data_IF_846974712985
#
_entry.id   IF_846974712985
#
_cell.length_a   1.000
_cell.length_b   1.000
_cell.length_c   1.000
_cell.angle_alpha   90.00
_cell.angle_beta   90.00
_cell.angle_gamma   90.00
#
_symmetry.space_group_name_H-M   'P 1'
#
loop_
_entity.id
_entity.type
_entity.pdbx_description
1 polymer ?
#
# COMPACT_ATOMS: atom_id res chain seq x y z
N UNK A 1 -6.02 -6.10 14.19
CA UNK A 1 -4.51 -6.36 14.01
C UNK A 1 -4.24 -7.75 13.91
N UNK A 2 -3.76 -8.31 12.48
CA UNK A 2 -3.66 -9.68 12.38
C UNK A 2 -2.62 -10.24 12.62
N UNK A 3 -2.46 -10.79 14.00
CA UNK A 3 -1.39 -11.77 13.90
C UNK A 3 -1.85 -12.83 12.84
N UNK A 4 -0.65 -13.64 12.35
CA UNK A 4 -0.57 -15.10 11.96
C UNK A 4 0.01 -15.94 12.24
N UNK A 5 -0.11 -17.05 13.35
CA UNK A 5 0.47 -18.28 13.49
C UNK A 5 0.87 -19.01 11.98
N UNK A 6 1.68 -18.92 11.13
CA UNK A 6 2.20 -20.06 10.48
C UNK A 6 1.36 -21.19 10.32
N UNK A 7 0.83 -21.70 9.90
CA UNK A 7 -0.50 -23.34 10.34
C UNK A 7 0.57 -24.29 9.24
N UNK A 8 0.72 -25.15 10.28
CA UNK A 8 0.72 -26.63 9.61
C UNK A 8 -0.39 -26.87 9.17
N UNK A 9 0.08 -26.82 7.41
CA UNK A 9 -0.64 -27.67 6.38
C UNK A 9 -2.45 -27.42 6.46
N UNK A 10 -2.82 -26.37 6.19
CA UNK A 10 -4.50 -26.28 5.94
C UNK A 10 -4.96 -27.13 4.57
N UNK A 11 -6.13 -27.85 4.65
CA UNK A 11 -6.48 -28.70 3.82
C UNK A 11 -6.79 -28.43 2.78
N UNK A 12 -6.75 -28.77 1.44
CA UNK A 12 -7.23 -28.45 -0.16
C UNK A 12 -8.49 -28.17 0.06
N UNK A 13 -8.82 -26.71 -0.20
CA UNK A 13 -10.24 -26.56 -1.29
C UNK A 13 -10.13 -27.29 -2.60
N UNK A 14 -10.91 -27.86 -2.13
CA UNK A 14 -10.89 -28.66 -3.55
C UNK A 14 -12.45 -28.12 -4.90
N UNK A 15 -12.11 -27.89 -5.57
CA UNK A 15 -13.30 -27.72 -6.73
C UNK A 15 -12.70 -26.52 -8.01
N UNK A 16 -11.48 -26.28 -8.31
CA UNK A 16 -11.35 -25.19 -9.67
C UNK A 16 -10.78 -25.67 -10.79
N UNK A 17 -11.33 -25.49 -11.75
CA UNK A 17 -11.27 -26.15 -13.30
C UNK A 17 -9.76 -26.03 -13.29
N UNK A 18 -9.23 -26.85 -14.31
CA UNK A 18 -7.84 -27.18 -14.69
C UNK A 18 -6.77 -26.73 -15.51
N UNK A 19 -6.97 -25.22 -15.17
CA UNK A 19 -6.12 -24.74 -15.43
C UNK A 19 -4.88 -24.48 -15.22
N UNK A 20 -4.10 -24.58 -16.64
CA UNK A 20 -2.03 -25.00 -15.99
C UNK A 20 -1.71 -23.65 -14.41
N UNK A 21 -1.54 -24.51 -13.91
CA UNK A 21 -0.70 -23.75 -12.67
C UNK A 21 0.83 -23.62 -12.59
N UNK A 22 1.22 -22.43 -13.05
CA UNK A 22 2.68 -22.12 -13.01
C UNK A 22 3.02 -21.89 -11.65
N UNK A 23 4.28 -22.57 -10.97
CA UNK A 23 4.77 -22.18 -10.03
C UNK A 23 6.03 -21.12 -9.81
N UNK A 24 5.82 -20.32 -9.46
CA UNK A 24 6.66 -19.17 -9.31
C UNK A 24 7.88 -19.04 -8.09
N UNK A 25 8.83 -18.64 -8.02
CA UNK A 25 9.62 -18.70 -6.85
C UNK A 25 9.10 -16.92 -6.13
N UNK A 26 9.06 -15.61 -7.11
CA UNK A 26 8.42 -14.82 -6.46
C UNK A 26 7.99 -13.83 -7.93
N UNK A 27 7.34 -12.83 -7.52
CA UNK A 27 6.52 -12.08 -8.29
C UNK A 27 6.01 -10.62 -7.64
N UNK A 28 6.28 -9.94 -8.67
CA UNK A 28 5.97 -8.28 -8.46
C UNK A 28 4.87 -7.65 -8.96
N UNK A 29 4.20 -7.18 -8.38
CA UNK A 29 2.62 -6.56 -9.26
C UNK A 29 2.83 -4.89 -8.47
N UNK A 30 2.07 -4.60 -9.29
CA UNK A 30 1.79 -2.71 -8.99
C UNK A 30 0.93 -2.80 -9.28
N UNK A 31 -0.17 -2.23 -8.73
CA UNK A 31 -1.66 -1.45 -8.93
C UNK A 31 -1.52 0.17 -8.90
N UNK A 32 -1.75 0.86 -10.24
CA UNK A 32 -1.79 1.96 -10.38
C UNK A 32 -2.94 2.73 -10.80
N UNK A 33 -3.20 3.94 -10.27
CA UNK A 33 -4.16 4.33 -10.72
C UNK A 33 -4.46 5.82 -10.65
N UNK A 34 -5.50 6.31 -10.15
CA UNK A 34 -5.62 8.20 -9.98
C UNK A 34 -5.32 8.13 -8.07
N UNK A 35 -5.15 8.86 -7.75
CA UNK A 35 -5.58 9.17 -6.53
C UNK A 35 -7.11 8.97 -5.83
N UNK A 36 -7.60 8.42 -4.77
CA UNK A 36 -8.99 8.39 -4.83
C UNK A 36 -9.34 7.39 -4.83
N UNK A 37 -8.78 6.33 -6.17
CA UNK A 37 -9.02 5.20 -6.63
C UNK A 37 -9.17 3.49 -5.67
N UNK A 38 -8.31 4.24 -4.51
CA UNK A 38 -8.18 3.00 -3.69
C UNK A 38 -7.02 1.70 -3.96
N UNK A 39 -6.26 2.35 -4.58
CA UNK A 39 -4.86 1.54 -5.32
C UNK A 39 -3.95 0.92 -3.57
N UNK A 40 -3.96 2.03 -3.05
CA UNK A 40 -2.99 1.58 -1.85
C UNK A 40 -3.94 0.58 -0.78
N UNK A 41 -5.39 0.83 -1.00
CA UNK A 41 -6.47 0.02 -0.49
C UNK A 41 -6.26 -1.58 -0.76
N UNK A 42 -6.13 -1.45 -2.14
CA UNK A 42 -5.85 -2.84 -3.08
C UNK A 42 -4.70 -3.58 -2.66
N UNK A 43 -3.77 -2.77 -2.97
CA UNK A 43 -2.20 -3.46 -2.69
C UNK A 43 -2.13 -3.94 -1.39
N UNK A 44 -2.42 -2.92 -0.26
CA UNK A 44 -2.82 -3.68 1.41
C UNK A 44 -3.44 -4.95 1.46
N UNK A 45 -4.68 -5.16 1.08
CA UNK A 45 -5.23 -6.18 0.84
C UNK A 45 -4.47 -7.21 0.20
N UNK A 46 -4.23 -7.42 -0.97
CA UNK A 46 -3.50 -8.24 -1.80
C UNK A 46 -2.19 -8.98 -0.96
N UNK A 47 -1.58 -8.10 -0.25
CA UNK A 47 -0.57 -7.54 0.56
C UNK A 47 -1.00 -8.95 1.75
N UNK A 48 -2.00 -8.71 2.27
CA UNK A 48 -2.48 -8.85 3.57
C UNK A 48 -2.97 -11.02 2.99
N UNK A 49 -3.48 -10.83 2.07
CA UNK A 49 -3.72 -12.09 1.34
C UNK A 49 -2.83 -13.40 1.77
N UNK A 50 -1.50 -12.54 0.94
CA UNK A 50 -0.10 -13.45 0.85
C UNK A 50 0.52 -13.60 1.73
N UNK A 51 0.52 -12.95 2.82
CA UNK A 51 1.24 -13.09 3.66
C UNK A 51 0.07 -14.12 4.55
N UNK A 52 -0.72 -14.29 4.63
CA UNK A 52 -2.11 -15.64 4.87
C UNK A 52 -1.84 -16.50 4.00
N UNK A 53 -1.30 -16.43 2.97
CA UNK A 53 -0.90 -17.76 1.97
C UNK A 53 0.61 -18.27 2.02
N UNK A 54 0.89 -17.52 3.24
CA UNK A 54 2.77 -18.24 4.25
C UNK A 54 3.75 -17.42 3.09
N UNK A 55 3.28 -16.34 2.25
CA UNK A 55 4.45 -15.93 1.73
C UNK A 55 5.36 -14.83 2.42
N UNK A 56 6.55 -14.72 1.75
CA UNK A 56 6.88 -13.22 2.30
C UNK A 56 6.83 -12.38 1.47
N UNK A 57 6.90 -10.82 2.35
CA UNK A 57 5.75 -10.04 1.41
C UNK A 57 6.37 -8.52 1.80
N UNK A 58 6.99 -7.84 0.74
CA UNK A 58 7.31 -6.30 0.74
C UNK A 58 6.41 -5.49 -0.11
N UNK A 59 6.36 -4.68 0.35
CA UNK A 59 5.52 -3.25 0.18
C UNK A 59 5.89 -2.00 -0.25
N UNK A 60 5.97 -1.21 -1.26
CA UNK A 60 6.28 -0.05 -1.45
C UNK A 60 4.95 0.84 -1.81
N UNK A 61 4.18 1.88 -0.68
CA UNK A 61 3.60 2.42 -1.18
C UNK A 61 3.98 4.00 -2.11
N UNK A 62 3.37 4.14 -3.56
CA UNK A 62 3.53 5.20 -4.19
C UNK A 62 2.65 6.72 -4.12
N UNK A 63 2.87 7.61 -3.27
CA UNK A 63 1.98 9.27 -3.56
C UNK A 63 2.35 9.63 -4.37
N UNK A 64 1.37 10.91 -5.33
CA UNK A 64 1.72 11.94 -6.14
C UNK A 64 2.00 12.67 -4.51
N UNK A 65 2.59 13.91 -5.31
CA UNK A 65 2.93 15.15 -4.30
C UNK A 65 1.88 16.22 -3.81
N UNK A 66 0.68 15.81 -5.29
CA UNK A 66 -0.80 16.23 -5.33
C UNK A 66 -1.16 15.52 -4.49
N UNK A 67 -2.14 16.15 -3.35
CA UNK A 67 -3.47 16.24 -2.72
C UNK A 67 -4.55 15.46 -3.36
N UNK A 68 -5.04 16.51 -4.44
CA UNK A 68 -5.45 16.75 -5.04
C UNK A 68 -5.96 17.09 -6.39
N UNK A 69 -4.89 16.14 -6.87
CA UNK A 69 -4.23 16.06 -9.17
C UNK A 69 -5.71 16.11 -9.19
N UNK A 70 -5.95 17.03 -10.53
CA UNK A 70 -7.24 16.26 -11.57
C UNK A 70 -7.13 14.98 -12.07
N UNK A 71 -8.29 14.33 -11.29
CA UNK A 71 -8.13 12.91 -11.97
C UNK A 71 -7.78 12.74 -13.77
N UNK A 72 -6.82 11.57 -14.12
CA UNK A 72 -6.62 11.18 -15.41
C UNK A 72 -5.34 11.99 -15.19
N UNK A 73 -4.48 12.78 -14.49
CA UNK A 73 -2.81 13.31 -15.46
C UNK A 73 -2.65 12.83 -14.52
N UNK A 74 -1.14 12.68 -15.24
CA UNK A 74 0.09 12.10 -14.67
C UNK A 74 0.47 12.40 -12.91
N UNK A 75 0.61 13.98 -12.40
CA UNK A 75 0.87 14.32 -11.32
C UNK A 75 -0.11 13.65 -10.26
N UNK A 76 -1.31 13.05 -10.68
CA UNK A 76 -2.42 12.41 -10.17
C UNK A 76 -2.31 10.78 -9.87
N UNK A 77 -1.48 10.15 -10.32
CA UNK A 77 -1.13 8.57 -9.85
C UNK A 77 -0.55 8.66 -8.70
N UNK A 78 -1.31 7.74 -8.13
CA UNK A 78 -0.63 6.59 -7.28
C UNK A 78 -0.58 5.41 -7.40
N UNK A 79 0.40 4.73 -7.26
CA UNK A 79 0.65 2.98 -7.02
C UNK A 79 0.85 2.76 -5.78
N UNK A 80 0.76 1.54 -5.62
CA UNK A 80 1.25 0.43 -5.06
C UNK A 80 1.97 -0.71 -5.17
N UNK A 81 2.94 -0.70 -4.77
CA UNK A 81 4.20 -2.04 -5.06
C UNK A 81 4.07 -3.27 -4.09
N UNK A 82 3.98 -4.58 -4.61
CA UNK A 82 4.17 -5.57 -3.90
C UNK A 82 4.89 -6.50 -4.55
N UNK A 83 5.61 -7.12 -3.39
CA UNK A 83 6.44 -8.68 -4.09
C UNK A 83 6.16 -9.67 -3.19
N UNK A 84 5.87 -10.66 -3.53
CA UNK A 84 5.82 -11.54 -3.10
C UNK A 84 6.83 -12.87 -3.38
N UNK A 85 7.29 -13.73 -2.08
CA UNK A 85 8.26 -14.99 -2.31
C UNK A 85 8.21 -16.16 -1.77
N UNK A 86 8.05 -17.13 -2.12
CA UNK A 86 8.59 -18.82 -1.23
C UNK A 86 10.07 -18.51 -0.36
N UNK A 87 10.95 -17.29 -0.52
CA UNK A 87 11.94 -17.07 -0.09
C UNK A 87 12.21 -15.92 0.67
N UNK A 88 12.61 -15.39 2.04
CA UNK A 88 12.68 -14.30 2.41
C UNK A 88 13.12 -12.56 1.38
N UNK A 89 12.48 -11.94 1.60
CA UNK A 89 12.69 -10.56 0.74
C UNK A 89 13.22 -9.43 1.27
N UNK A 90 13.85 -9.11 1.21
CA UNK A 90 14.59 -7.49 1.57
C UNK A 90 14.14 -6.69 0.63
N UNK A 91 13.85 -6.37 -0.36
CA UNK A 91 13.89 -5.46 -1.61
C UNK A 91 12.86 -5.79 -2.22
N UNK A 92 12.00 -4.80 -2.78
CA UNK A 92 10.76 -4.31 -3.82
C UNK A 92 11.65 -4.86 -5.09
N UNK A 93 11.19 -5.59 -6.34
CA UNK A 93 11.95 -5.89 -7.29
C UNK A 93 12.17 -4.55 -8.65
N UNK A 94 13.14 -5.02 -9.37
CA UNK A 94 13.29 -3.82 -10.17
C UNK A 94 12.62 -3.28 -11.31
N UNK A 95 11.83 -4.38 -11.61
CA UNK A 95 10.97 -4.50 -12.61
C UNK A 95 9.83 -5.92 -11.98
N UNK A 96 8.44 -5.56 -12.86
CA UNK A 96 7.37 -5.30 -12.13
C UNK A 96 6.93 -7.25 -13.67
N UNK A 97 6.30 -8.00 -12.41
CA UNK A 97 5.85 -9.04 -13.71
C UNK A 97 4.36 -8.95 -13.77
N UNK A 98 3.76 -7.67 -12.98
CA UNK A 98 2.25 -7.95 -13.49
C UNK A 98 2.28 -6.13 -13.29
N UNK A 99 1.26 -5.50 -14.21
CA UNK A 99 1.10 -3.95 -14.15
C UNK A 99 -0.59 -3.91 -13.94
N UNK A 100 -0.89 -3.19 -13.33
CA UNK A 100 -2.31 -2.65 -13.24
C UNK A 100 -2.64 -1.66 -13.33
N UNK A 101 -3.35 -1.41 -14.22
CA UNK A 101 -3.75 0.60 -14.77
C UNK A 101 -4.71 0.24 -14.55
N UNK A 102 -5.19 1.70 -14.45
CA UNK A 102 -6.95 1.90 -13.96
C UNK A 102 -6.89 3.29 -15.30
N UNK A 103 -5.68 3.85 -15.48
CA UNK A 103 -6.28 4.95 -16.84
C UNK A 103 -5.07 4.90 -17.37
N UNK A 104 -5.01 5.68 -18.51
CA UNK A 104 -3.87 6.41 -19.67
C UNK A 104 -2.08 6.45 -18.70
N UNK A 105 -3.04 7.56 -17.98
CA UNK A 105 -1.69 8.55 -16.97
C UNK A 105 -1.33 7.58 -15.72
N UNK A 106 -1.63 6.46 -15.83
CA UNK A 106 -1.36 4.97 -14.88
C UNK A 106 -0.01 4.51 -15.75
N UNK A 107 -1.10 4.02 -16.79
CA UNK A 107 0.35 3.36 -17.69
C UNK A 107 1.44 3.90 -18.51
N UNK A 108 1.16 5.34 -18.55
CA UNK A 108 2.42 6.31 -18.87
C UNK A 108 3.71 6.51 -17.88
N UNK A 109 2.84 6.38 -16.79
CA UNK A 109 4.25 7.05 -15.71
C UNK A 109 4.82 5.58 -15.11
N UNK A 110 3.76 3.74 -15.43
CA UNK A 110 4.87 2.86 -15.19
C UNK A 110 5.28 1.77 -16.09
N UNK A 111 4.21 2.30 -17.18
CA UNK A 111 4.78 0.54 -18.31
C UNK A 111 6.42 0.52 -18.42
N UNK A 112 7.25 1.68 -18.21
CA UNK A 112 9.10 1.33 -18.56
C UNK A 112 8.88 0.38 -17.01
N UNK A 113 8.57 0.03 -16.19
CA UNK A 113 8.64 -0.71 -14.71
C UNK A 113 8.76 -1.97 -15.50
N UNK A 114 7.59 -2.51 -15.97
CA UNK A 114 6.76 -3.65 -16.20
C UNK A 114 7.84 -4.30 -17.48
N UNK A 115 8.62 -6.04 -17.01
CA UNK A 115 9.37 -6.69 -17.64
C UNK A 115 8.71 -6.70 -18.76
N UNK A 116 9.27 -6.68 -20.40
CA UNK A 116 9.62 -7.27 -21.47
C UNK A 116 8.54 -8.56 -21.33
N UNK A 117 7.37 -9.38 -22.03
CA UNK A 117 6.30 -10.46 -21.49
C UNK A 117 5.49 -10.32 -20.34
N UNK A 118 5.62 -9.41 -19.49
CA UNK A 118 4.56 -8.96 -18.22
C UNK A 118 3.41 -8.96 -18.82
N UNK A 119 2.65 -8.95 -17.66
CA UNK A 119 1.06 -9.11 -17.59
C UNK A 119 0.64 -7.34 -17.17
N UNK A 120 0.16 -7.43 -18.45
CA UNK A 120 -0.23 -5.45 -18.35
C UNK A 120 -1.70 -5.69 -18.52
N UNK A 121 -2.60 -5.48 -17.20
CA UNK A 121 -3.73 -5.62 -16.98
C UNK A 121 -4.57 -4.30 -17.15
N UNK A 122 -5.61 -3.82 -18.00
CA UNK A 122 -5.64 -1.99 -18.25
C UNK A 122 -7.29 -2.06 -18.10
N UNK A 123 -7.74 -1.27 -17.90
CA UNK A 123 -9.48 -0.68 -17.83
C UNK A 123 -9.42 -0.07 -18.82
N UNK A 124 -10.02 -0.94 -19.87
CA UNK A 124 -10.74 -0.18 -21.15
C UNK A 124 -12.03 0.55 -21.25
N UNK A 125 -12.12 0.63 -20.04
CA UNK A 125 -12.96 1.80 -20.40
C UNK A 125 -12.74 3.08 -19.96
N UNK A 126 -11.55 3.47 -19.69
CA UNK A 126 -10.95 4.73 -19.31
C UNK A 126 -9.82 5.44 -20.36
N UNK A 127 -9.69 4.84 -21.66
CA UNK A 127 -9.07 4.91 -23.08
C UNK A 127 -9.68 6.12 -23.76
N UNK A 128 -10.77 7.13 -23.07
CA UNK A 128 -11.58 7.60 -24.34
C UNK A 128 -10.64 9.02 -24.58
N UNK A 129 -10.68 9.50 -25.74
CA UNK A 129 -10.20 10.69 -25.82
C UNK A 129 -9.64 11.78 -25.13
N UNK A 130 -10.82 11.82 -24.19
CA UNK A 130 -10.10 12.61 -23.09
C UNK A 130 -9.58 12.09 -22.02
N UNK A 131 -9.21 11.20 -22.34
CA UNK A 131 -8.31 10.56 -20.89
C UNK A 131 -7.21 10.16 -21.15
N UNK A 132 -6.70 10.36 -22.67
CA UNK A 132 -5.91 10.17 -23.67
C UNK A 132 -5.14 11.87 -23.34
N UNK A 133 -5.74 13.12 -23.56
CA UNK A 133 -5.57 14.25 -23.87
C UNK A 133 -5.21 14.65 -22.24
N UNK A 134 -5.51 14.07 -21.20
CA UNK A 134 -5.22 14.35 -20.11
C UNK A 134 -4.21 13.59 -19.53
N UNK A 135 -3.88 12.25 -19.78
CA UNK A 135 -2.55 11.53 -19.69
C UNK A 135 -1.39 11.71 -21.02
N UNK A 136 -1.75 12.78 -21.55
CA UNK A 136 -0.61 13.52 -22.46
C UNK A 136 -0.50 12.58 -23.38
N UNK A 137 -1.44 11.61 -23.45
CA UNK A 137 -1.17 10.75 -25.35
C UNK A 137 -1.58 11.45 -26.58
N UNK A 138 -0.86 11.36 -27.43
CA UNK A 138 -0.98 11.84 -28.82
C UNK A 138 -2.14 11.03 -29.98
N UNK A 139 -1.82 9.60 -29.54
CA UNK A 139 -2.22 8.53 -29.86
C UNK A 139 -2.91 7.36 -28.98
N UNK A 140 -3.96 6.75 -29.18
CA UNK A 140 -4.14 5.76 -28.29
C UNK A 140 -3.23 4.34 -28.07
N UNK A 141 -2.20 4.44 -27.11
CA UNK A 141 -1.42 3.32 -26.65
C UNK A 141 -1.98 1.67 -26.83
N UNK A 142 -3.18 1.62 -26.93
CA UNK A 142 -3.77 0.13 -27.21
C UNK A 142 -3.91 -0.32 -28.17
N UNK A 143 -3.75 0.98 -29.21
CA UNK A 143 -3.36 0.54 -31.40
C UNK A 143 -2.35 1.24 -31.20
N UNK A 144 -1.38 1.53 -30.88
CA UNK A 144 -0.22 2.19 -31.43
C UNK A 144 0.50 0.91 -31.70
N UNK A 145 1.00 0.01 -31.07
CA UNK A 145 1.66 -1.18 -31.20
C UNK A 145 2.67 -0.83 -30.07
N UNK A 146 2.51 -0.06 -29.03
CA UNK A 146 3.46 0.20 -28.50
C UNK A 146 3.33 -0.73 -26.83
N UNK A 147 2.77 -1.43 -26.82
CA UNK A 147 2.08 -2.39 -25.91
C UNK A 147 2.37 -4.29 -26.28
N UNK A 148 3.24 -4.46 -27.61
CA UNK A 148 3.47 -5.37 -28.51
C UNK A 148 4.28 -6.09 -27.73
N UNK A 149 5.15 -5.50 -26.96
CA UNK A 149 5.91 -6.45 -26.36
C UNK A 149 5.74 -6.84 -24.90
N UNK A 150 3.90 -6.97 -24.36
CA UNK A 150 3.21 -7.06 -23.24
C UNK A 150 2.35 -8.16 -23.76
N UNK A 151 2.07 -8.68 -22.35
CA UNK A 151 0.77 -9.64 -22.51
C UNK A 151 -0.25 -8.83 -21.90
N UNK A 152 -0.74 -8.05 -22.88
CA UNK A 152 -2.13 -7.14 -22.64
C UNK A 152 -3.43 -7.95 -22.11
N UNK A 153 -4.08 -7.65 -21.29
CA UNK A 153 -5.60 -8.47 -20.84
C UNK A 153 -6.36 -6.85 -20.60
N UNK A 154 -7.28 -6.56 -21.29
CA UNK A 154 -8.09 -5.59 -21.61
C UNK A 154 -9.03 -6.00 -20.83
N UNK A 155 -9.82 -4.94 -19.96
CA UNK A 155 -10.93 -5.18 -19.22
C UNK A 155 -12.01 -4.40 -18.94
N UNK A 156 -13.38 -3.97 -19.45
CA UNK A 156 -14.08 -2.93 -19.08
C UNK A 156 -14.19 -3.17 -17.59
N UNK A 157 -13.15 -2.70 -16.79
CA UNK A 157 -13.78 -2.54 -15.35
C UNK A 157 -14.39 -1.88 -14.85
N UNK A 158 -14.70 -0.81 -15.48
CA UNK A 158 -15.58 0.15 -14.92
C UNK A 158 -16.89 -0.35 -15.32
N UNK A 159 -17.29 -0.45 -16.67
CA UNK A 159 -18.76 -1.09 -16.91
C UNK A 159 -19.20 -2.49 -16.36
N UNK A 160 -18.33 -3.34 -15.87
CA UNK A 160 -18.48 -4.84 -15.18
C UNK A 160 -18.57 -4.18 -14.17
N UNK A 161 -18.08 -3.61 -13.21
CA UNK A 161 -18.05 -2.95 -11.46
C UNK A 161 -19.74 -2.61 -11.57
N UNK A 162 -20.03 -1.58 -12.58
CA UNK A 162 -21.21 -1.16 -12.55
C UNK A 162 -22.20 -2.29 -11.92
N UNK A 163 -22.71 -2.99 -13.18
CA UNK A 163 -23.13 -4.21 -13.41
C UNK A 163 -23.30 -4.77 -12.30
N UNK A 164 -21.81 -5.29 -11.87
CA UNK A 164 -22.03 -6.24 -10.57
C UNK A 164 -23.19 -5.58 -9.37
N UNK A 165 -23.00 -4.59 -9.07
CA UNK A 165 -23.70 -3.68 -8.20
C UNK A 165 -24.83 -3.04 -7.98
N UNK A 166 -25.19 -3.36 -9.37
CA UNK A 166 -26.50 -2.22 -9.97
C UNK A 166 -27.14 -2.78 -8.84
N UNK A 167 -27.94 -3.80 -8.05
CA UNK A 167 -28.65 -4.74 -7.11
C UNK A 167 -28.22 -3.77 -6.05
N UNK A 168 -27.53 -3.14 -5.86
CA UNK A 168 -27.00 -2.30 -4.34
C UNK A 168 -28.22 -1.14 -4.27
N UNK A 169 -28.28 -0.80 -5.55
CA UNK A 169 -29.19 0.70 -5.22
C UNK A 169 -28.32 1.34 -5.40
N UNK A 170 -26.82 1.48 -5.15
CA UNK A 170 -25.68 2.91 -4.93
C UNK A 170 -25.59 3.61 -6.25
N UNK A 171 -25.27 4.90 -6.10
CA UNK A 171 -25.58 5.83 -6.77
C UNK A 171 -24.27 5.21 -8.08
N UNK A 172 -24.13 6.04 -9.29
CA UNK A 172 -23.41 5.62 -10.06
C UNK A 172 -21.71 5.74 -9.27
N UNK A 173 -21.59 7.32 -9.17
CA UNK A 173 -20.32 7.87 -8.66
C UNK A 173 -19.45 6.84 -7.41
N UNK A 174 -20.23 6.34 -6.21
CA UNK A 174 -20.43 4.98 -5.23
C UNK A 174 -19.93 3.75 -5.75
N UNK A 175 -20.46 3.47 -6.93
CA UNK A 175 -20.49 2.47 -7.61
C UNK A 175 -19.39 2.26 -8.20
N UNK A 176 -18.73 3.20 -8.86
CA UNK A 176 -17.34 3.62 -9.56
C UNK A 176 -16.64 3.22 -8.68
N UNK A 177 -16.63 3.74 -7.57
CA UNK A 177 -15.52 3.53 -6.44
C UNK A 177 -15.05 1.79 -6.24
N UNK A 178 -15.84 1.43 -6.65
CA UNK A 178 -15.61 -0.19 -5.87
C UNK A 178 -15.34 -0.56 -7.60
N UNK A 179 -14.38 -0.15 -8.15
CA UNK A 179 -14.12 -0.95 -9.14
C UNK A 179 -12.30 -1.60 -8.74
N UNK A 180 -12.08 -1.11 -8.01
CA UNK A 180 -10.35 -1.11 -6.46
C UNK A 180 -10.66 -2.72 -6.73
N UNK A 181 -11.45 -3.18 -5.83
CA UNK A 181 -12.07 -3.95 -5.77
C UNK A 181 -12.29 -5.86 -6.85
N UNK A 182 -13.28 -5.01 -7.95
CA UNK A 182 -13.05 -5.86 -9.12
C UNK A 182 -11.30 -6.21 -9.64
N UNK A 183 -10.69 -5.30 -10.01
CA UNK A 183 -9.48 -5.75 -10.02
C UNK A 183 -8.64 -6.49 -9.04
N UNK A 184 -9.01 -6.35 -7.47
CA UNK A 184 -8.06 -6.99 -6.77
C UNK A 184 -8.68 -8.46 -7.15
N UNK A 185 -9.98 -8.51 -7.05
CA UNK A 185 -10.44 -9.89 -7.47
C UNK A 185 -9.96 -10.85 -8.66
N UNK A 186 -9.47 -10.12 -9.92
CA UNK A 186 -9.17 -10.58 -11.30
C UNK A 186 -7.74 -10.82 -10.46
N UNK A 187 -6.91 -10.01 -9.39
CA UNK A 187 -5.02 -10.13 -9.38
C UNK A 187 -5.29 -11.37 -8.50
N UNK A 188 -6.31 -11.65 -7.30
CA UNK A 188 -6.54 -12.92 -6.43
C UNK A 188 -6.45 -14.15 -7.10
N UNK A 189 -7.15 -13.88 -7.89
CA UNK A 189 -7.73 -15.32 -9.26
C UNK A 189 -6.17 -15.98 -9.59
N UNK A 190 -5.77 -14.85 -10.62
CA UNK A 190 -4.30 -14.61 -10.89
C UNK A 190 -3.11 -15.43 -10.48
N UNK A 191 -2.98 -14.95 -8.84
CA UNK A 191 -2.15 -15.84 -7.89
C UNK A 191 -3.10 -17.11 -6.97
N UNK A 192 -4.00 -17.29 -7.24
CA UNK A 192 -4.37 -18.30 -6.86
C UNK A 192 -4.80 -18.11 -5.21
N UNK A 193 -5.36 -16.77 -4.90
CA UNK A 193 -5.71 -16.18 -3.60
C UNK A 193 -7.44 -16.43 -3.19
N UNK A 194 -7.35 -16.55 -1.95
CA UNK A 194 -9.08 -16.73 -1.47
C UNK A 194 -9.60 -15.55 -1.58
N UNK A 195 -10.95 -15.86 -1.96
CA UNK A 195 -11.59 -14.08 -1.66
C UNK A 195 -12.16 -14.03 0.13
N UNK A 196 -12.18 -15.33 1.16
CA UNK A 196 -12.59 -15.53 2.02
C UNK A 196 -12.25 -13.76 2.85
N UNK A 197 -11.04 -14.03 3.36
CA UNK A 197 -10.31 -13.03 4.00
C UNK A 197 -10.44 -11.63 3.14
N UNK A 198 -11.01 -11.28 1.89
CA UNK A 198 -10.76 -9.64 1.40
C UNK A 198 -12.73 -9.31 1.83
N UNK A 199 -13.09 -10.48 1.93
CA UNK A 199 -14.78 -10.34 2.05
C UNK A 199 -15.22 -9.93 3.32
N UNK A 200 -14.14 -10.98 3.97
CA UNK A 200 -14.90 -10.59 5.90
C UNK A 200 -13.96 -9.32 6.11
N UNK A 201 -13.02 -9.10 6.04
CA UNK A 201 -12.76 -7.11 6.16
C UNK A 201 -13.54 -6.45 5.55
N UNK A 202 -13.75 -6.77 4.09
CA UNK A 202 -14.92 -5.47 3.79
C UNK A 202 -16.02 -5.08 4.50
N UNK A 203 -16.33 -6.55 5.02
CA UNK A 203 -17.79 -6.43 5.75
C UNK A 203 -17.47 -5.53 7.34
N UNK A 204 -16.46 -6.21 7.79
CA UNK A 204 -15.69 -5.42 8.87
C UNK A 204 -15.96 -4.33 8.77
N UNK A 205 -14.83 -3.65 7.75
CA UNK A 205 -14.80 -2.06 7.64
C UNK A 205 -15.99 -1.45 7.24
N UNK A 206 -17.06 -1.57 6.61
CA UNK A 206 -17.73 -1.27 5.97
C UNK A 206 -19.06 -1.77 6.63
N UNK A 207 -18.99 -2.28 8.10
CA UNK A 207 -20.26 -2.55 9.23
C UNK A 207 -20.83 -1.31 8.95
N UNK A 208 -20.76 -0.44 9.12
CA UNK A 208 -21.48 0.95 9.16
C UNK A 208 -22.06 1.52 8.15
N UNK A 209 -21.98 0.67 6.73
CA UNK A 209 -22.84 0.89 5.63
C UNK A 209 -22.70 -0.36 4.93
N UNK A 210 -23.59 -0.92 4.97
CA UNK A 210 -23.86 -2.25 4.54
C UNK A 210 -24.14 -2.69 2.89
N UNK A 211 -24.59 -1.42 2.61
CA UNK A 211 -24.71 -0.97 0.98
C UNK A 211 -23.48 -0.72 0.35
N UNK A 212 -22.43 -0.22 0.83
CA UNK A 212 -21.27 0.13 0.62
C UNK A 212 -20.54 -1.83 0.33
N UNK A 213 -20.99 -2.41 1.60
CA UNK A 213 -19.74 -3.59 2.26
C UNK A 213 -20.44 -4.67 1.32
N UNK A 214 -22.14 -4.77 0.73
CA UNK A 214 -22.11 -5.73 -0.14
C UNK A 214 -21.66 -5.45 -1.80
N UNK A 215 -21.90 -3.96 -2.23
CA UNK A 215 -21.50 -3.34 -3.37
C UNK A 215 -19.77 -4.23 -3.37
N UNK A 216 -18.92 -3.54 -2.29
CA UNK A 216 -17.56 -3.70 -2.36
C UNK A 216 -17.29 -5.24 -2.62
N UNK A 217 -17.83 -6.28 -1.92
CA UNK A 217 -17.52 -7.67 -2.38
C UNK A 217 -18.82 -7.93 -3.51
N UNK A 218 -19.45 -8.00 -3.82
CA UNK A 218 -19.77 -7.94 -5.20
C UNK A 218 -18.76 -7.36 -6.44
N UNK A 219 -18.10 -6.70 -6.55
CA UNK A 219 -16.91 -6.08 -7.52
C UNK A 219 -15.83 -7.12 -7.12
N UNK A 220 -15.19 -7.71 -5.99
CA UNK A 220 -14.41 -8.59 -5.64
C UNK A 220 -15.14 -9.61 -6.65
N UNK A 221 -16.25 -10.42 -6.21
CA UNK A 221 -16.46 -11.68 -6.64
C UNK A 221 -16.72 -11.80 -7.80
N UNK A 222 -17.05 -10.49 -8.63
CA UNK A 222 -17.31 -10.35 -10.17
C UNK A 222 -16.32 -10.67 -10.54
N UNK A 223 -14.59 -9.50 -10.45
CA UNK A 223 -13.61 -9.53 -10.74
C UNK A 223 -12.56 -10.78 -10.75
N UNK A 224 -13.11 -11.79 -9.60
CA UNK A 224 -12.69 -12.87 -9.66
C UNK A 224 -13.53 -13.84 -10.89
N UNK A 225 -14.62 -13.96 -10.35
CA UNK A 225 -15.38 -14.78 -11.59
C UNK A 225 -14.85 -14.53 -13.27
N UNK A 226 -15.21 -12.93 -13.46
CA UNK A 226 -14.62 -12.80 -14.84
C UNK A 226 -13.68 -13.28 -15.05
N UNK A 227 -12.29 -13.24 -14.60
CA UNK A 227 -11.14 -14.25 -14.56
C UNK A 227 -11.13 -15.68 -14.67
N UNK A 228 -11.96 -16.41 -14.37
CA UNK A 228 -12.27 -17.93 -14.22
C UNK A 228 -12.89 -17.65 -15.91
N UNK A 229 -14.12 -16.98 -16.06
CA UNK A 229 -15.11 -17.39 -17.28
C UNK A 229 -14.31 -16.71 -18.86
N UNK A 230 -13.26 -15.75 -18.50
CA UNK A 230 -12.90 -15.24 -20.06
C UNK A 230 -11.99 -15.92 -20.62
N UNK A 231 -10.95 -17.01 -20.37
CA UNK A 231 -9.63 -17.58 -20.47
C UNK A 231 -8.72 -16.35 -21.02
N UNK A 232 -8.98 -15.18 -20.38
CA UNK A 232 -7.89 -14.15 -20.66
C UNK A 232 -6.31 -14.39 -20.25
N UNK A 233 -6.40 -14.96 -19.36
CA UNK A 233 -5.15 -15.22 -18.73
C UNK A 233 -4.60 -17.05 -19.47
N UNK A 234 -3.37 -17.19 -19.47
CA UNK A 234 -2.93 -18.74 -20.05
C UNK A 234 -2.61 -19.65 -19.14
N UNK A 235 -2.30 -19.13 -18.02
CA UNK A 235 -2.20 -20.03 -16.82
C UNK A 235 -2.41 -19.23 -15.25
N UNK A 236 -2.47 -19.34 -13.94
CA UNK A 236 -2.40 -19.22 -13.09
C UNK A 236 -1.33 -18.99 -12.11
N UNK A 237 -0.68 -18.07 -11.86
CA UNK A 237 0.64 -18.22 -10.95
C UNK A 237 0.55 -18.69 -9.59
N UNK A 238 0.91 -19.62 -8.91
CA UNK A 238 1.30 -19.95 -7.64
C UNK A 238 2.72 -19.52 -7.17
N UNK A 239 2.48 -19.05 -5.79
CA UNK A 239 4.10 -18.46 -4.77
C UNK A 239 3.94 -19.26 -4.30
N UNK A 240 4.67 -20.86 -3.65
CA UNK A 240 4.52 -21.18 -2.64
C UNK A 240 4.81 -20.81 -1.20
N UNK A 241 4.33 -21.31 0.26
CA UNK A 241 4.44 -20.49 0.91
C UNK A 241 6.23 -20.60 1.49
N UNK A 242 6.88 -19.20 2.04
CA UNK A 242 7.92 -19.34 1.80
C UNK A 242 8.22 -20.20 3.73
N UNK A 243 9.63 -20.37 3.04
CA UNK A 243 10.69 -20.58 4.52
C UNK A 243 11.11 -20.45 5.41
N UNK A 244 10.34 -19.80 6.14
CA UNK A 244 10.50 -18.60 7.51
C UNK A 244 10.44 -19.92 8.95
N UNK A 245 11.52 -18.69 9.52
CA UNK A 245 11.85 -19.72 11.30
C UNK A 245 10.14 -19.46 11.64
N UNK A 246 9.99 -20.09 12.56
CA UNK A 246 8.92 -20.74 13.72
C UNK A 246 8.17 -19.47 14.63
N UNK A 247 7.70 -18.76 14.22
CA UNK A 247 7.11 -17.86 15.10
C UNK A 247 5.66 -17.13 14.85
N UNK A 248 5.60 -15.91 14.97
CA UNK A 248 4.25 -15.07 14.92
C UNK A 248 4.82 -13.39 14.00
N UNK A 249 4.42 -13.43 12.64
CA UNK A 249 4.63 -12.97 11.94
C UNK A 249 3.61 -11.34 12.25
N UNK A 250 3.93 -10.41 11.65
CA UNK A 250 3.50 -8.95 11.66
C UNK A 250 3.64 -8.52 10.73
N UNK A 251 2.85 -7.66 9.71
CA UNK A 251 3.31 -6.65 8.45
C UNK A 251 3.29 -5.45 9.35
N UNK A 252 4.10 -4.39 9.22
CA UNK A 252 4.55 -3.31 10.02
C UNK A 252 5.41 -2.70 9.35
N UNK A 253 4.80 -1.02 9.16
CA UNK A 253 5.69 -0.33 8.46
C UNK A 253 7.23 0.16 8.95
N UNK A 254 8.15 0.88 8.71
CA UNK A 254 9.55 1.23 9.57
C UNK A 254 9.00 2.63 10.39
N UNK A 255 7.91 3.07 10.09
CA UNK A 255 7.25 4.42 11.09
C UNK A 255 6.83 3.93 12.29
N UNK A 256 5.89 2.37 12.50
CA UNK A 256 5.58 1.95 13.32
C UNK A 256 6.40 0.91 13.61
N UNK A 257 7.28 0.30 13.48
CA UNK A 257 8.51 -0.43 13.97
C UNK A 257 9.11 0.83 14.60
N UNK A 258 9.74 1.56 14.45
CA UNK A 258 10.27 2.47 15.04
C UNK A 258 9.44 3.18 16.78
N UNK A 259 7.93 3.19 16.18
CA UNK A 259 7.13 3.67 17.48
C UNK A 259 7.35 2.20 18.78
N UNK A 260 6.81 1.82 17.88
CA UNK A 260 6.62 0.35 18.89
C UNK A 260 7.88 0.11 19.93
N UNK A 261 9.13 0.07 19.20
CA UNK A 261 10.56 0.33 19.35
C UNK A 261 10.81 1.43 20.45
N UNK A 262 10.09 2.51 20.75
CA UNK A 262 9.96 3.39 21.31
C UNK A 262 9.19 3.49 22.59
N UNK A 263 8.37 2.90 22.87
CA UNK A 263 7.36 1.96 23.78
C UNK A 263 8.14 1.17 24.55
N UNK A 264 8.27 0.31 23.89
CA UNK A 264 9.38 -0.66 24.40
C UNK A 264 10.49 -0.51 25.04
N UNK A 265 11.14 0.66 24.52
CA UNK A 265 12.66 1.28 25.94
C UNK A 265 12.00 2.24 26.48
N UNK A 266 10.65 2.64 26.56
CA UNK A 266 10.19 3.12 27.99
C UNK A 266 9.49 2.69 28.91
N UNK A 267 9.15 1.42 28.66
CA UNK A 267 8.48 -0.13 29.26
C UNK A 267 9.82 -0.31 29.75
N UNK A 268 10.99 -0.69 29.29
CA UNK A 268 12.21 -1.31 29.66
C UNK A 268 12.91 -0.64 30.44
N UNK A 269 13.18 0.64 30.45
CA UNK A 269 14.24 1.39 31.15
C UNK A 269 13.22 2.16 32.47
N UNK A 270 11.48 1.81 32.32
CA UNK A 270 11.21 2.26 33.44
C UNK A 270 10.77 3.89 32.78
N UNK A 271 11.64 4.83 32.42
CA UNK A 271 11.31 5.97 32.01
C UNK A 271 9.81 6.33 31.23
N UNK A 272 9.16 7.36 31.44
CA UNK A 272 8.03 7.86 30.47
C UNK A 272 8.83 8.22 29.73
N UNK A 273 8.12 7.95 28.28
CA UNK A 273 8.06 8.65 27.35
C UNK A 273 7.22 9.79 26.39
N UNK A 274 8.16 10.66 26.27
CA UNK A 274 7.74 11.98 25.20
C UNK A 274 8.11 11.83 23.84
N UNK A 275 7.38 12.39 22.86
CA UNK A 275 7.67 12.36 21.74
C UNK A 275 7.14 13.73 21.03
N UNK A 276 7.66 14.60 20.65
CA UNK A 276 7.68 16.03 19.90
C UNK A 276 7.74 15.89 18.89
N UNK A 277 7.28 16.55 17.81
CA UNK A 277 7.35 16.63 16.38
C UNK A 277 6.82 17.66 15.81
N UNK A 278 6.85 18.29 14.59
CA UNK A 278 6.19 19.29 13.59
C UNK A 278 5.77 18.12 12.60
N UNK A 279 4.50 18.26 12.01
CA UNK A 279 3.81 17.46 10.79
C UNK A 279 4.77 17.19 9.97
N UNK A 280 5.39 16.38 9.25
CA UNK A 280 6.18 16.37 8.08
C UNK A 280 6.16 15.30 7.69
N UNK A 281 6.00 14.69 6.28
CA UNK A 281 6.41 13.53 5.31
C UNK A 281 7.64 13.41 5.21
N UNK A 282 8.13 12.15 5.75
CA UNK A 282 7.49 10.94 5.31
C UNK A 282 7.14 10.47 7.36
N UNK A 283 7.95 11.65 8.33
CA UNK A 283 7.48 11.44 9.66
C UNK A 283 6.19 11.25 9.86
N UNK A 284 5.56 11.67 9.95
CA UNK A 284 4.27 12.64 10.98
C UNK A 284 3.19 11.34 11.07
N UNK A 285 3.70 10.35 10.63
CA UNK A 285 2.51 8.85 10.87
C UNK A 285 3.61 8.16 12.32
N UNK A 286 4.32 8.55 12.81
CA UNK A 286 4.80 8.20 14.35
C UNK A 286 4.03 8.86 15.33
N UNK A 287 3.90 10.49 15.20
CA UNK A 287 3.19 10.91 16.27
C UNK A 287 1.57 10.47 16.35
N UNK A 288 1.19 10.32 15.14
CA UNK A 288 -0.34 9.48 14.88
C UNK A 288 -0.14 7.95 15.57
N UNK A 289 0.97 7.15 15.21
CA UNK A 289 0.86 6.02 15.76
C UNK A 289 1.51 6.06 17.45
N UNK A 290 2.05 6.37 18.02
CA UNK A 290 2.80 7.03 19.73
C UNK A 290 1.47 7.28 19.88
N UNK A 291 0.12 8.40 19.65
CA UNK A 291 -0.35 8.95 20.11
C UNK A 291 -1.73 7.64 20.65
N UNK A 292 -1.67 6.56 20.11
CA UNK A 292 -2.21 5.25 20.55
C UNK A 292 -1.82 4.84 21.88
N UNK A 293 -0.74 4.91 22.09
CA UNK A 293 -0.27 4.03 23.08
C UNK A 293 -0.50 4.80 24.78
N UNK A 294 -1.12 5.88 24.72
CA UNK A 294 -1.40 6.86 26.21
C UNK A 294 -1.19 5.63 27.64
N UNK A 295 -1.89 4.36 27.20
CA UNK A 295 -2.04 3.86 27.99
C UNK A 295 -0.77 2.95 28.80
N UNK A 296 0.84 2.98 27.83
CA UNK A 296 1.59 2.58 28.08
C UNK A 296 2.16 4.31 28.74
N UNK A 297 1.89 5.49 29.17
CA UNK A 297 2.48 6.32 29.40
C UNK A 297 2.91 6.79 28.55
N UNK A 298 3.25 6.68 27.36
CA UNK A 298 3.48 8.10 26.32
C UNK A 298 2.80 9.21 26.07
N UNK A 299 3.73 10.35 26.26
CA UNK A 299 3.01 11.73 26.00
C UNK A 299 3.64 12.02 24.34
N UNK A 300 2.49 12.58 23.58
CA UNK A 300 2.58 12.96 22.18
C UNK A 300 2.84 14.86 22.37
N UNK A 301 3.82 15.62 21.45
CA UNK A 301 3.64 16.87 21.38
C UNK A 301 3.57 17.09 19.51
N UNK A 302 2.31 17.94 19.09
CA UNK A 302 2.31 18.50 17.75
C UNK A 302 2.93 19.80 18.18
N UNK A 303 4.28 19.91 18.21
CA UNK A 303 4.82 21.69 17.99
C UNK A 303 4.17 22.45 17.01
N UNK A 304 4.44 23.87 17.42
CA UNK A 304 4.23 24.56 16.50
C UNK A 304 5.15 24.66 14.88
N UNK A 305 6.84 24.08 15.26
CA UNK A 305 7.28 24.24 14.28
C UNK A 305 8.78 22.96 14.92
N UNK A 306 9.70 22.86 14.01
CA UNK A 306 11.04 21.48 14.58
C UNK A 306 11.75 22.41 15.11
N UNK A 307 11.97 23.79 15.56
CA UNK A 307 12.74 24.24 16.95
C UNK A 307 11.95 24.29 18.43
N UNK A 308 10.73 24.40 18.48
CA UNK A 308 9.88 23.86 19.53
C UNK A 308 9.80 22.78 19.67
N UNK A 309 9.24 21.97 18.32
CA UNK A 309 9.41 20.52 18.97
C UNK A 309 11.01 19.11 19.45
N UNK A 310 12.05 20.31 18.68
CA UNK A 310 13.11 19.76 19.95
C UNK A 310 13.45 20.39 20.87
N UNK A 311 13.09 21.70 21.12
CA UNK A 311 13.57 22.08 22.39
C UNK A 311 12.56 21.85 23.45
N UNK A 312 11.17 21.44 23.10
CA UNK A 312 10.34 20.72 23.87
C UNK A 312 10.98 18.87 24.41
N UNK A 313 11.40 18.91 23.47
CA UNK A 313 12.40 17.08 23.53
C UNK A 313 13.46 17.46 24.90
N UNK A 314 14.38 18.25 24.35
CA UNK A 314 15.45 18.68 25.53
C UNK A 314 15.24 19.40 26.90
N UNK A 315 13.46 19.60 27.28
CA UNK A 315 13.38 19.92 28.32
C UNK A 315 12.88 19.10 28.62
N UNK A 316 12.08 17.99 28.44
CA UNK A 316 11.64 16.85 28.71
C UNK A 316 12.65 15.52 29.38
N UNK A 317 14.04 15.78 28.46
CA UNK A 317 15.45 15.16 28.93
C UNK A 317 15.64 15.18 30.45
N UNK A 318 16.00 16.88 30.14
CA UNK A 318 16.14 17.62 31.42
C UNK A 318 15.37 16.90 33.04
N UNK A 319 13.71 16.76 32.62
CA UNK A 319 13.15 16.41 33.63
C UNK A 319 13.08 14.37 33.58
N UNK A 320 14.02 13.91 33.32
CA UNK A 320 14.25 12.26 33.22
C UNK A 320 13.76 11.66 32.49
N UNK A 321 12.87 12.05 31.10
CA UNK A 321 12.28 11.17 30.21
C UNK A 321 12.63 11.00 28.75
N UNK A 322 12.73 9.76 28.65
CA UNK A 322 13.20 9.12 26.90
C UNK A 322 12.50 10.41 25.91
N UNK A 323 13.78 11.42 25.72
CA UNK A 323 13.19 12.22 24.74
C UNK A 323 13.57 11.50 23.57
N UNK A 324 12.00 11.97 22.96
CA UNK A 324 12.41 11.54 21.30
C UNK A 324 11.50 12.38 20.18
N UNK A 325 12.13 13.00 19.38
CA UNK A 325 11.73 13.85 18.32
C UNK A 325 11.95 12.97 16.73
N UNK A 326 11.07 13.23 15.76
CA UNK A 326 10.96 13.08 14.07
C UNK A 326 10.96 14.25 13.55
N UNK A 327 11.58 14.25 12.52
CA UNK A 327 12.03 14.79 11.16
C UNK A 327 11.89 14.28 10.04
N UNK A 328 12.28 14.82 8.92
CA UNK A 328 13.10 14.44 8.05
C UNK A 328 13.76 15.66 7.49
N UNK A 329 14.78 15.68 6.26
CA UNK A 329 15.51 16.89 5.67
C UNK A 329 15.49 18.31 6.17
N UNK A 330 14.24 18.96 5.61
CA UNK A 330 14.40 20.68 6.08
C UNK A 330 14.48 21.02 7.76
N UNK A 331 13.55 19.78 8.43
CA UNK A 331 13.13 20.06 9.91
C UNK A 331 14.52 19.82 10.99
N UNK A 332 15.29 19.06 10.41
CA UNK A 332 16.52 18.25 10.80
C UNK A 332 17.48 19.63 10.48
N UNK A 333 17.71 20.35 9.77
CA UNK A 333 18.02 21.89 9.32
C UNK A 333 17.58 22.58 10.25
N UNK A 334 16.88 22.89 10.84
CA UNK A 334 15.84 23.96 12.18
C UNK A 334 16.22 23.14 13.12
N UNK A 335 16.92 21.93 13.38
CA UNK A 335 16.58 21.74 14.60
C UNK A 335 18.15 21.70 15.15
N UNK A 336 19.32 22.03 14.10
CA UNK A 336 20.61 21.84 14.06
C UNK A 336 21.01 22.80 15.82
N UNK A 337 20.86 24.12 15.98
CA UNK A 337 21.07 24.56 17.20
C UNK A 337 20.62 24.26 18.40
N UNK A 338 19.67 23.96 18.74
CA UNK A 338 19.02 22.88 19.67
C UNK A 338 19.44 21.35 20.34
N UNK A 339 20.15 20.43 18.62
CA UNK A 339 20.90 19.33 18.48
C UNK A 339 22.40 20.03 19.64
N UNK A 340 23.06 20.83 19.11
CA UNK A 340 24.11 21.62 19.25
C UNK A 340 24.02 21.68 21.04
N UNK A 341 22.86 22.85 21.59
CA UNK A 341 23.01 22.56 22.64
C UNK A 341 22.55 21.24 23.36
N UNK A 342 21.80 20.24 23.23
CA UNK A 342 21.81 19.19 23.89
C UNK A 342 22.96 18.59 24.44
N UNK A 343 24.05 18.76 23.18
CA UNK A 343 25.09 17.72 22.88
C UNK A 343 26.32 18.79 24.51
N UNK A 344 25.97 20.06 24.21
CA UNK A 344 26.89 20.98 25.18
C UNK A 344 26.18 20.88 26.47
N UNK A 345 24.89 20.29 26.47
CA UNK A 345 24.79 20.04 27.86
C UNK A 345 23.93 18.39 28.66
N UNK A 346 25.28 17.71 27.30
CA UNK A 346 25.65 16.36 27.51
C UNK A 346 23.43 15.42 28.21
N UNK A 347 22.88 15.92 27.46
CA UNK A 347 21.04 15.85 27.22
C UNK A 347 20.65 14.60 26.44
N UNK A 348 20.41 13.37 26.64
CA UNK A 348 20.20 12.05 26.27
C UNK A 348 18.84 12.34 25.36
N UNK A 349 18.65 12.93 24.08
CA UNK A 349 17.54 12.93 23.08
C UNK A 349 18.08 12.12 22.06
N UNK A 350 16.75 11.33 21.63
CA UNK A 350 16.78 10.76 20.08
C UNK A 350 16.33 11.47 19.07
N UNK A 351 17.30 11.74 17.63
CA UNK A 351 16.39 12.45 16.82
C UNK A 351 16.48 11.16 16.03
N UNK A 352 14.75 11.15 15.52
CA UNK A 352 14.80 10.55 14.16
C UNK A 352 14.64 11.01 12.76
N UNK A 353 15.81 10.91 11.97
CA UNK A 353 15.33 11.26 10.77
C UNK A 353 15.19 10.70 9.75
N UNK A 354 13.80 10.86 9.15
CA UNK A 354 12.67 10.20 8.18
C UNK A 354 13.82 10.34 6.58
N UNK A 355 14.47 10.01 6.39
CA UNK A 355 15.22 10.76 5.35
C UNK A 355 13.96 11.01 3.89
N UNK A 356 14.11 11.98 3.11
CA UNK A 356 13.54 12.04 2.16
C UNK A 356 14.24 12.85 0.54
N UNK A 357 14.18 12.74 -0.53
CA UNK A 357 14.26 13.46 -1.65
C UNK A 357 15.00 14.87 -1.10
N UNK A 358 16.10 15.54 -1.74
CA UNK A 358 16.57 17.20 -1.20
C UNK A 358 17.89 17.36 -2.35
N UNK A 359 18.35 18.56 -2.91
CA UNK A 359 17.86 19.66 -1.42
C UNK A 359 16.61 20.46 -1.14
N UNK A 360 16.34 21.07 -0.20
CA UNK A 360 15.34 22.12 0.22
C UNK A 360 14.29 20.84 0.15
N UNK A 361 13.02 21.37 -0.49
CA UNK A 361 11.61 21.28 0.01
C UNK A 361 11.43 19.41 -0.89
N UNK A 362 12.25 19.31 -1.45
CA UNK A 362 12.32 17.73 -2.92
C UNK A 362 13.64 18.07 -3.72
#
# INVERSE_FOLDING_TARGET
>A
MSSVEAPLRAKSVSSQVNIPKTELEKASIRFAGDSGDGMQLTGTRFSATSVMAGNDVITFPDYPAEIRAPAGTLAGVSSFDLSISSNEIYTTADFLSVLVVMNPAALKMNLQDLEKGGILIINSDSFEENDLRKAEYSENPLESGELNDYRVVQIPITKLTLRAVEETGLSHRDGVRCKNFFSLGVVQWLFVRSLDQTRDWIEDKFKNKPEIAKANVLALQAGYNYAITTELFQARYNVPPAVLPSGEYRQITGNQAFSLGCVAASLRSGLSLLYSSYPITPASDILHELAQYKNFGVKTIQAEDEIAAMSSSIGSAFGGVLAVTGTSGPGLDLKSEAIGYAVMAELPVVVLNVQRGGPSTG
#
